data_IF_724493595992
#
_entry.id   IF_724493595992
#
_cell.length_a   1.000
_cell.length_b   1.000
_cell.length_c   1.000
_cell.angle_alpha   90.00
_cell.angle_beta   90.00
_cell.angle_gamma   90.00
#
_symmetry.space_group_name_H-M   'P 1'
#
loop_
_entity.id
_entity.type
_entity.pdbx_description
1 polymer ?
#
# COMPACT_ATOMS: atom_id res chain seq x y z
N UNK A 1 4.74 -1.62 -5.61
CA UNK A 1 5.70 -1.73 -6.21
C UNK A 1 5.46 -1.31 -7.61
N UNK A 2 6.21 -0.59 -8.43
CA UNK A 2 5.48 0.49 -9.46
C UNK A 2 7.20 0.55 -10.45
N UNK A 3 7.12 0.96 -11.85
CA UNK A 3 8.49 1.12 -12.47
C UNK A 3 9.31 1.99 -11.82
N UNK A 4 8.38 3.09 -11.52
CA UNK A 4 9.59 4.40 -10.50
C UNK A 4 10.42 3.63 -9.81
N UNK A 5 9.87 2.81 -8.54
CA UNK A 5 10.35 1.63 -7.44
C UNK A 5 11.49 0.69 -7.94
N UNK A 6 11.70 0.61 -9.06
CA UNK A 6 12.52 -0.54 -9.92
C UNK A 6 14.03 0.27 -10.27
N UNK A 7 13.74 1.49 -10.29
CA UNK A 7 15.22 1.92 -9.87
C UNK A 7 16.15 2.51 -8.88
N UNK A 8 15.09 2.29 -7.66
CA UNK A 8 15.76 2.24 -6.23
C UNK A 8 17.13 1.07 -6.00
N UNK A 9 18.24 1.15 -5.31
CA UNK A 9 18.97 0.09 -4.90
C UNK A 9 18.03 -0.74 -4.04
N UNK A 10 18.90 -1.87 -3.99
CA UNK A 10 18.25 -3.12 -3.85
C UNK A 10 18.64 -2.91 -2.16
N UNK A 11 19.76 -1.87 -1.53
CA UNK A 11 19.73 -1.39 0.02
C UNK A 11 18.66 -0.92 0.28
N UNK A 12 18.17 0.24 -0.44
CA UNK A 12 17.36 1.26 0.20
C UNK A 12 15.67 0.42 0.31
N UNK A 13 15.48 -1.16 -0.83
CA UNK A 13 14.41 -1.18 -0.49
C UNK A 13 14.48 -2.47 0.18
N UNK A 14 15.69 -2.96 0.74
CA UNK A 14 15.59 -3.99 1.57
C UNK A 14 15.53 -2.92 3.03
N UNK A 15 15.85 -1.85 3.82
CA UNK A 15 15.94 -0.71 4.71
C UNK A 15 14.19 -0.72 4.68
N UNK A 16 13.71 -0.57 3.60
CA UNK A 16 11.96 -0.21 3.10
C UNK A 16 11.54 -1.16 3.73
N UNK A 17 11.69 -2.31 3.75
CA UNK A 17 11.07 -3.89 4.14
C UNK A 17 11.01 -3.81 5.70
N UNK A 18 12.02 -3.61 6.06
CA UNK A 18 12.91 -3.39 7.78
C UNK A 18 11.55 -2.77 8.69
N UNK A 19 11.21 -1.65 7.92
CA UNK A 19 9.98 -1.06 8.70
C UNK A 19 8.77 -1.38 8.35
N UNK A 20 8.23 -1.98 7.55
CA UNK A 20 6.74 -2.69 6.88
C UNK A 20 6.68 -4.51 7.50
N UNK A 21 5.96 -4.15 8.84
CA UNK A 21 5.56 -5.15 9.43
C UNK A 21 5.08 -6.80 8.74
N UNK A 22 4.32 -6.06 7.54
CA UNK A 22 4.33 -7.45 6.72
C UNK A 22 5.54 -7.64 5.96
N UNK A 23 6.68 -7.21 5.91
CA UNK A 23 8.00 -7.95 5.56
C UNK A 23 8.15 -7.42 4.22
N UNK A 24 7.20 -7.33 3.31
CA UNK A 24 7.41 -7.00 2.05
C UNK A 24 6.74 -5.59 1.37
N UNK A 25 7.05 -5.12 -0.15
CA UNK A 25 6.75 -3.67 -0.27
C UNK A 25 5.21 -4.41 -1.13
N UNK A 26 4.18 -3.29 -0.79
CA UNK A 26 3.23 -3.44 -1.51
C UNK A 26 3.03 -3.36 -3.05
N UNK A 27 2.10 -3.87 -3.63
CA UNK A 27 1.89 -3.89 -5.08
C UNK A 27 0.84 -2.66 -5.41
N UNK A 28 0.87 -2.53 -7.17
CA UNK A 28 -0.54 -1.63 -7.57
C UNK A 28 -1.72 -2.23 -7.20
N UNK A 29 -1.55 -3.76 -6.96
CA UNK A 29 -3.10 -4.15 -7.14
C UNK A 29 -3.40 -4.05 -5.61
N UNK A 30 -2.22 -3.78 -4.98
CA UNK A 30 -3.19 -3.98 -3.03
C UNK A 30 -3.92 -2.28 -2.95
N UNK A 31 -3.72 -0.87 -3.66
CA UNK A 31 -3.99 0.32 -3.72
C UNK A 31 -5.46 -0.33 -4.39
N UNK A 32 -5.48 -0.69 -5.52
CA UNK A 32 -6.33 -0.91 -6.45
C UNK A 32 -7.49 -1.58 -6.04
N UNK A 33 -7.05 -2.53 -5.35
CA UNK A 33 -7.92 -3.39 -4.34
C UNK A 33 -9.09 -2.87 -3.49
N UNK A 34 -8.56 -1.93 -2.74
CA UNK A 34 -8.83 -0.97 -1.87
C UNK A 34 -10.08 0.30 -2.88
N UNK A 35 -9.31 0.78 -3.23
CA UNK A 35 -10.07 1.54 -4.61
C UNK A 35 -11.17 1.31 -5.08
N UNK A 36 -11.23 -0.18 -5.76
CA UNK A 36 -12.80 -0.60 -5.98
C UNK A 36 -13.34 -1.24 -4.91
N UNK A 37 -13.13 -1.57 -3.87
CA UNK A 37 -13.97 -1.58 -2.82
C UNK A 37 -14.62 -0.55 -2.37
N UNK A 38 -13.99 0.91 -2.17
CA UNK A 38 -14.43 2.37 -1.91
C UNK A 38 -15.12 2.74 -3.05
N UNK A 39 -15.10 2.29 -4.22
CA UNK A 39 -15.96 2.75 -5.17
C UNK A 39 -17.10 1.69 -5.50
N UNK A 40 -17.23 0.43 -4.33
CA UNK A 40 -18.81 -0.52 -4.63
C UNK A 40 -19.52 -0.30 -3.59
N UNK A 41 -20.98 -0.69 -3.63
CA UNK A 41 -22.33 -0.38 -2.84
C UNK A 41 -21.55 -1.06 -1.33
N UNK A 42 -20.98 -1.65 -1.15
CA UNK A 42 -20.63 -2.48 -0.02
C UNK A 42 -19.64 -1.42 0.61
N UNK A 43 -19.06 -0.69 0.54
CA UNK A 43 -18.69 0.95 0.94
C UNK A 43 -19.02 2.22 1.39
N UNK A 44 -21.01 1.53 0.62
CA UNK A 44 -21.62 3.27 0.60
C UNK A 44 -22.15 3.74 2.10
N UNK A 45 -21.67 3.85 3.29
CA UNK A 45 -21.73 4.35 4.61
C UNK A 45 -20.39 4.84 5.02
N UNK A 46 -19.40 4.25 4.03
CA UNK A 46 -17.80 4.91 4.13
C UNK A 46 -17.79 6.12 3.90
N UNK A 47 -16.98 7.34 4.71
CA UNK A 47 -17.02 8.64 4.30
C UNK A 47 -16.39 9.19 5.23
N UNK A 48 -15.74 10.21 4.50
CA UNK A 48 -14.29 11.25 5.21
C UNK A 48 -13.54 10.30 5.92
N UNK A 49 -13.06 9.05 5.41
CA UNK A 49 -11.86 8.07 5.95
C UNK A 49 -11.16 8.60 4.80
N UNK A 50 -9.51 8.29 5.60
CA UNK A 50 -8.26 7.98 5.35
C UNK A 50 -7.78 6.52 5.41
N UNK A 51 -7.88 5.58 4.08
CA UNK A 51 -7.19 4.07 4.80
C UNK A 51 -5.90 3.79 4.03
N UNK A 52 -5.20 3.68 5.24
CA UNK A 52 -3.45 3.55 4.63
C UNK A 52 -3.24 2.03 3.87
N UNK A 53 -2.98 2.26 2.87
CA UNK A 53 -2.24 0.97 2.04
C UNK A 53 -0.87 0.54 1.90
N UNK A 54 -0.03 0.55 3.36
CA UNK A 54 1.37 0.37 3.74
C UNK A 54 1.73 -0.76 4.33
N UNK A 55 0.91 -1.72 4.80
CA UNK A 55 1.68 -3.31 5.01
C UNK A 55 1.58 -2.83 6.61
N UNK A 56 1.27 -2.06 7.38
CA UNK A 56 1.47 -1.94 8.67
C UNK A 56 2.77 -0.60 9.47
N UNK A 57 3.53 -0.34 8.23
CA UNK A 57 4.38 0.94 8.36
C UNK A 57 3.59 1.88 9.61
N UNK A 58 2.66 2.01 9.53
CA UNK A 58 2.03 3.08 10.51
C UNK A 58 2.64 4.03 11.36
N UNK A 59 3.22 5.44 10.43
CA UNK A 59 3.70 6.47 11.21
C UNK A 59 2.66 7.68 12.09
#
# INVERSE_FOLDING_TARGET
QTDMTAKLSDELKSEMMKQIPLGKLGTVQDVANLALFLAGDDSAYLTGQVVQVDGGMVM
#
